data_IF_590197031502
#
_entry.id   IF_590197031502
#
_cell.length_a   1.000
_cell.length_b   1.000
_cell.length_c   1.000
_cell.angle_alpha   90.00
_cell.angle_beta   90.00
_cell.angle_gamma   90.00
#
_symmetry.space_group_name_H-M   'P 1'
#
loop_
_entity.id
_entity.type
_entity.pdbx_description
1 polymer ?
#
# COMPACT_ATOMS: atom_id res chain seq x y z
N UNK A 1 3.74 31.91 -56.60
CA UNK A 1 3.99 32.41 -55.62
C UNK A 1 5.21 31.62 -55.06
N UNK A 2 6.10 31.70 -55.94
CA UNK A 2 7.53 30.98 -56.18
C UNK A 2 9.01 31.54 -56.28
N UNK A 3 8.79 32.09 -54.56
CA UNK A 3 10.06 33.00 -54.61
C UNK A 3 10.89 32.30 -52.91
N UNK A 4 10.47 31.08 -52.89
CA UNK A 4 11.37 30.79 -51.69
C UNK A 4 11.80 29.56 -51.84
N UNK A 5 13.44 29.67 -51.85
CA UNK A 5 14.56 28.63 -52.29
C UNK A 5 15.19 28.69 -53.84
N UNK A 6 15.85 28.68 -54.37
CA UNK A 6 17.46 28.58 -54.00
C UNK A 6 18.17 29.24 -54.87
N UNK A 7 18.83 30.71 -54.69
CA UNK A 7 20.34 30.76 -55.50
C UNK A 7 21.63 31.47 -54.58
N UNK A 8 21.69 31.50 -53.50
CA UNK A 8 22.21 32.23 -52.45
C UNK A 8 23.05 31.02 -51.66
N UNK A 9 24.99 29.98 -52.90
CA UNK A 9 25.52 29.81 -52.19
C UNK A 9 26.30 30.38 -51.19
N UNK A 10 26.44 31.46 -49.96
CA UNK A 10 27.02 31.87 -49.64
C UNK A 10 26.62 30.87 -48.31
N UNK A 11 28.47 30.27 -47.89
CA UNK A 11 28.15 29.33 -47.05
C UNK A 11 28.03 30.24 -45.16
N UNK A 12 28.35 31.44 -45.35
CA UNK A 12 28.21 32.28 -44.67
C UNK A 12 26.85 32.55 -44.08
N UNK A 13 25.65 32.63 -44.89
CA UNK A 13 24.23 33.12 -44.52
C UNK A 13 24.04 31.96 -44.08
N UNK A 14 24.26 30.84 -44.61
CA UNK A 14 22.87 29.42 -43.78
C UNK A 14 24.07 29.30 -42.55
N UNK A 15 25.18 29.74 -42.24
CA UNK A 15 25.68 29.80 -40.69
C UNK A 15 24.94 30.71 -39.75
N UNK A 16 24.90 31.64 -39.96
CA UNK A 16 24.22 32.92 -39.53
C UNK A 16 22.79 32.60 -39.34
N UNK A 17 22.15 31.95 -40.38
CA UNK A 17 20.41 31.33 -40.27
C UNK A 17 20.01 30.19 -39.17
N UNK A 18 21.64 29.28 -39.17
CA UNK A 18 21.64 28.46 -37.97
C UNK A 18 21.70 29.02 -36.73
N UNK A 19 22.62 29.77 -36.23
CA UNK A 19 23.11 30.30 -35.20
C UNK A 19 21.68 31.15 -34.50
N UNK A 20 21.07 31.70 -35.81
CA UNK A 20 19.57 32.30 -35.04
C UNK A 20 18.79 31.54 -34.26
N UNK A 21 19.13 30.36 -35.27
CA UNK A 21 17.24 29.34 -35.38
C UNK A 21 17.93 29.12 -33.68
N UNK A 22 19.13 28.49 -33.65
CA UNK A 22 19.46 27.67 -32.13
C UNK A 22 19.68 28.99 -30.77
N UNK A 23 19.84 30.04 -30.95
CA UNK A 23 19.39 31.56 -30.03
C UNK A 23 17.89 31.51 -30.26
N UNK A 24 17.32 31.45 -30.80
CA UNK A 24 15.79 31.44 -30.64
C UNK A 24 14.83 30.31 -29.92
N UNK A 25 15.69 28.82 -30.81
CA UNK A 25 14.95 27.91 -29.11
C UNK A 25 15.63 27.96 -28.06
N UNK A 26 16.62 28.58 -27.40
CA UNK A 26 17.31 28.58 -26.38
C UNK A 26 16.65 29.64 -25.82
N UNK A 27 16.22 30.68 -26.21
CA UNK A 27 15.62 31.95 -25.51
C UNK A 27 13.89 30.93 -25.92
N UNK A 28 13.41 30.58 -26.02
CA UNK A 28 11.99 30.10 -26.00
C UNK A 28 11.95 29.06 -24.92
N UNK A 29 13.14 28.37 -25.00
CA UNK A 29 13.12 27.52 -23.99
C UNK A 29 13.82 27.81 -22.43
N UNK A 30 14.60 29.37 -22.62
CA UNK A 30 14.78 29.52 -21.17
C UNK A 30 13.50 30.55 -20.43
N UNK A 31 12.77 31.29 -21.64
CA UNK A 31 11.29 31.81 -20.82
C UNK A 31 10.40 30.60 -20.67
N UNK A 32 10.27 29.43 -21.58
CA UNK A 32 9.52 28.86 -21.07
C UNK A 32 9.58 27.82 -19.70
N UNK A 33 11.15 27.46 -19.67
CA UNK A 33 11.61 27.75 -17.93
C UNK A 33 11.35 28.22 -16.85
N UNK A 34 11.29 29.51 -17.25
CA UNK A 34 11.51 30.27 -16.30
C UNK A 34 9.62 29.99 -15.52
N UNK A 35 8.63 30.78 -16.31
CA UNK A 35 7.40 30.47 -16.30
C UNK A 35 6.46 29.35 -15.51
N UNK A 36 7.62 28.23 -15.98
CA UNK A 36 7.06 26.62 -15.42
C UNK A 36 7.77 26.78 -13.96
N UNK A 37 8.93 27.18 -13.79
CA UNK A 37 8.96 27.21 -12.41
C UNK A 37 8.48 28.28 -11.23
N UNK A 38 7.84 29.47 -12.37
CA UNK A 38 6.60 30.44 -11.95
C UNK A 38 5.72 29.83 -11.18
N UNK A 39 4.96 28.89 -11.83
CA UNK A 39 3.95 27.79 -12.13
C UNK A 39 3.72 27.22 -11.12
N UNK A 40 5.06 26.82 -10.69
CA UNK A 40 5.37 25.22 -9.81
C UNK A 40 5.50 26.08 -8.50
N UNK A 41 5.88 27.03 -8.39
CA UNK A 41 6.14 27.83 -7.07
C UNK A 41 4.70 28.17 -6.64
N UNK A 42 3.77 28.70 -7.30
CA UNK A 42 2.08 29.12 -7.48
C UNK A 42 1.77 27.71 -6.56
N UNK A 43 1.59 26.68 -7.47
CA UNK A 43 1.03 25.38 -7.26
C UNK A 43 1.95 24.76 -5.59
N UNK A 44 2.98 24.83 -5.16
CA UNK A 44 3.41 24.80 -3.77
C UNK A 44 2.78 25.52 -2.48
N UNK A 45 2.85 26.94 -3.70
CA UNK A 45 2.41 27.94 -2.10
C UNK A 45 0.89 27.97 -1.90
N UNK A 46 0.59 27.76 -3.24
CA UNK A 46 -1.17 27.51 -2.67
C UNK A 46 -1.29 25.79 -2.07
N UNK A 47 -0.76 24.70 -2.40
CA UNK A 47 -0.79 23.23 -1.44
C UNK A 47 -0.40 23.77 0.31
N UNK A 48 0.82 24.25 0.20
CA UNK A 48 1.09 24.54 1.79
C UNK A 48 -0.03 25.53 2.55
N UNK A 49 -0.32 26.56 1.58
CA UNK A 49 -1.33 27.06 2.34
C UNK A 49 -2.77 26.64 3.06
N UNK A 50 -3.09 25.58 1.84
CA UNK A 50 -4.53 24.60 2.09
C UNK A 50 -4.29 24.07 3.24
N UNK A 51 -3.12 23.27 3.72
CA UNK A 51 -3.05 22.73 4.86
C UNK A 51 -1.93 23.07 6.29
N UNK A 52 -1.71 24.30 5.97
CA UNK A 52 -0.80 24.96 6.95
C UNK A 52 -2.10 25.10 8.13
N UNK A 53 -1.76 24.85 9.46
CA UNK A 53 -2.28 25.67 10.77
C UNK A 53 -1.37 26.98 11.20
N UNK A 54 -2.10 27.50 10.87
CA UNK A 54 -1.44 28.82 12.04
C UNK A 54 -1.46 28.41 13.53
N UNK A 55 0.11 28.69 14.18
CA UNK A 55 0.79 27.90 15.26
C UNK A 55 1.49 28.94 15.39
N UNK A 56 1.57 28.85 17.03
CA UNK A 56 2.66 29.70 17.15
C UNK A 56 4.20 29.21 17.31
N UNK A 57 4.42 28.22 17.17
CA UNK A 57 5.67 27.37 17.05
C UNK A 57 5.96 26.85 15.57
N UNK A 58 5.06 27.60 14.26
CA UNK A 58 5.51 27.14 13.16
C UNK A 58 6.36 28.42 12.85
N UNK A 59 5.93 29.97 13.41
CA UNK A 59 6.50 31.26 13.18
C UNK A 59 8.29 31.32 13.64
N UNK A 60 8.20 30.17 14.74
CA UNK A 60 9.78 30.31 15.33
C UNK A 60 10.28 29.04 14.26
N UNK A 61 9.71 28.35 13.98
CA UNK A 61 10.50 27.40 13.37
C UNK A 61 10.77 27.33 11.73
N UNK A 62 10.25 28.60 11.17
CA UNK A 62 10.44 29.02 9.77
C UNK A 62 11.08 30.09 10.25
N UNK A 63 11.50 30.93 11.28
CA UNK A 63 12.51 32.19 11.48
C UNK A 63 13.64 31.35 12.27
N UNK A 64 14.08 30.20 12.45
CA UNK A 64 15.07 28.92 12.94
C UNK A 64 16.09 28.76 11.49
N UNK A 65 16.91 29.26 11.72
CA UNK A 65 17.99 28.84 10.61
C UNK A 65 17.82 27.25 10.37
N UNK A 66 17.26 25.93 10.39
CA UNK A 66 17.01 24.73 10.47
C UNK A 66 17.82 24.39 8.75
N UNK A 67 18.63 23.53 8.79
CA UNK A 67 18.59 22.83 7.48
C UNK A 67 17.32 21.68 7.06
N UNK A 68 17.24 21.85 5.71
CA UNK A 68 16.15 20.88 5.18
C UNK A 68 16.28 19.32 5.90
N UNK A 69 17.62 18.88 6.59
CA UNK A 69 18.01 17.37 7.11
C UNK A 69 17.78 17.16 8.52
N UNK A 70 17.81 18.52 8.86
CA UNK A 70 17.22 18.80 10.61
C UNK A 70 15.87 18.60 10.83
N UNK A 71 15.41 19.93 9.57
CA UNK A 71 13.42 19.51 10.13
C UNK A 71 12.95 17.82 9.35
N UNK A 72 13.82 17.51 8.42
CA UNK A 72 13.23 16.01 8.03
C UNK A 72 13.43 15.34 9.55
N UNK A 73 14.40 15.23 10.16
CA UNK A 73 14.40 14.22 11.22
C UNK A 73 13.67 14.95 12.36
N UNK A 74 13.11 16.16 12.67
CA UNK A 74 12.58 16.91 13.78
C UNK A 74 10.46 16.03 13.36
N UNK A 75 10.46 16.57 12.10
CA UNK A 75 9.28 15.65 11.58
C UNK A 75 9.16 13.97 11.81
N UNK A 76 10.14 13.48 11.93
CA UNK A 76 10.48 12.14 11.85
C UNK A 76 10.21 12.06 13.59
N UNK A 77 10.46 12.53 13.97
CA UNK A 77 10.54 12.13 15.63
C UNK A 77 9.21 12.23 15.98
N UNK A 78 8.59 13.85 15.70
CA UNK A 78 7.47 14.03 16.10
C UNK A 78 6.18 13.18 15.53
N UNK A 79 6.36 12.11 14.00
CA UNK A 79 5.67 11.20 13.67
C UNK A 79 5.59 9.94 14.20
N UNK A 80 6.56 9.31 14.69
CA UNK A 80 7.10 8.60 15.51
C UNK A 80 6.53 8.94 17.36
N UNK A 81 6.04 10.11 17.78
CA UNK A 81 5.60 10.62 18.95
C UNK A 81 3.95 10.55 18.86
N UNK A 82 3.81 10.56 17.36
CA UNK A 82 2.05 10.82 17.21
C UNK A 82 1.48 12.04 17.57
N UNK A 83 2.53 13.06 17.54
CA UNK A 83 1.98 14.56 17.33
C UNK A 83 2.25 14.55 15.77
N UNK A 84 1.35 14.40 15.09
CA UNK A 84 0.99 14.29 13.34
C UNK A 84 0.79 15.84 13.07
N UNK A 85 0.00 16.72 14.02
CA UNK A 85 0.11 18.05 13.69
C UNK A 85 1.14 18.68 13.43
N UNK A 86 1.71 18.69 14.32
CA UNK A 86 3.05 19.10 13.95
C UNK A 86 4.32 18.67 13.36
N UNK A 87 4.46 17.56 13.27
CA UNK A 87 4.97 16.71 12.05
C UNK A 87 4.58 17.30 10.31
N UNK A 88 3.52 17.51 10.46
CA UNK A 88 2.37 18.37 8.51
C UNK A 88 3.06 19.38 8.50
N UNK A 89 3.40 20.53 9.87
CA UNK A 89 3.54 21.79 10.17
C UNK A 89 5.14 21.82 10.02
N UNK A 90 6.04 21.17 10.23
CA UNK A 90 7.48 20.81 10.27
C UNK A 90 8.15 20.79 8.33
N UNK A 91 7.31 19.49 8.23
CA UNK A 91 7.41 19.43 6.84
C UNK A 91 6.59 20.42 5.56
N UNK A 92 5.70 20.63 6.03
CA UNK A 92 5.04 21.98 5.07
C UNK A 92 6.39 23.28 4.76
N UNK A 93 6.89 23.28 6.02
CA UNK A 93 8.52 24.26 6.03
C UNK A 93 9.34 24.01 5.68
N UNK A 94 9.63 22.91 5.31
CA UNK A 94 10.58 21.89 4.63
C UNK A 94 10.42 22.16 3.18
N UNK A 95 8.91 21.97 2.65
CA UNK A 95 8.68 22.07 1.18
C UNK A 95 8.94 23.71 0.88
N UNK A 96 8.78 24.56 2.26
CA UNK A 96 8.97 25.77 1.41
C UNK A 96 10.41 26.26 1.40
N UNK A 97 10.95 25.85 2.13
CA UNK A 97 12.99 25.84 2.24
C UNK A 97 13.33 24.98 1.25
N UNK A 98 12.49 24.03 0.81
CA UNK A 98 13.33 23.25 -0.60
C UNK A 98 13.52 23.88 -2.06
N UNK A 99 14.61 23.61 -2.46
CA UNK A 99 14.31 24.54 -3.75
C UNK A 99 14.96 22.98 -5.19
N UNK A 100 15.66 22.11 -4.42
CA UNK A 100 15.61 20.84 -4.80
C UNK A 100 14.49 19.88 -5.55
N UNK A 101 14.61 19.26 -6.48
CA UNK A 101 13.22 18.40 -6.97
C UNK A 101 13.09 16.94 -6.26
N UNK A 102 14.57 16.35 -5.45
CA UNK A 102 14.83 15.43 -5.03
C UNK A 102 14.50 15.47 -3.54
N UNK A 103 15.02 16.78 -2.97
CA UNK A 103 14.26 16.87 -1.71
C UNK A 103 12.86 17.09 -1.38
N UNK A 104 12.38 17.99 -2.82
CA UNK A 104 10.87 18.16 -2.80
C UNK A 104 9.85 16.74 -2.93
N UNK A 105 10.22 16.07 -3.70
CA UNK A 105 9.96 14.50 -3.70
C UNK A 105 10.14 13.85 -2.39
N UNK A 106 10.75 13.46 -1.87
CA UNK A 106 11.51 12.70 -0.58
C UNK A 106 10.05 13.53 0.57
N UNK A 107 10.03 14.92 0.86
CA UNK A 107 9.40 15.55 1.78
C UNK A 107 8.16 15.14 1.27
N UNK A 108 7.61 15.23 0.20
CA UNK A 108 5.99 15.02 0.05
C UNK A 108 5.73 13.44 0.00
N UNK A 109 6.60 12.84 0.11
CA UNK A 109 6.18 11.31 0.08
C UNK A 109 6.52 11.03 2.18
N UNK A 110 7.15 12.12 2.68
CA UNK A 110 7.30 11.74 4.10
C UNK A 110 5.96 12.45 4.66
N UNK A 111 5.68 13.95 3.70
CA UNK A 111 4.30 14.26 4.64
C UNK A 111 2.94 12.82 3.82
N UNK A 112 3.19 12.36 3.12
CA UNK A 112 1.57 11.58 2.48
C UNK A 112 1.90 10.62 3.67
N UNK A 113 3.19 9.97 4.28
CA UNK A 113 3.23 9.11 5.31
C UNK A 113 2.65 9.49 6.64
N UNK A 114 2.88 10.39 6.84
CA UNK A 114 2.43 11.42 8.00
C UNK A 114 0.51 11.28 7.72
N UNK A 115 0.29 11.73 6.76
CA UNK A 115 -1.04 12.13 6.98
C UNK A 115 -1.87 10.76 6.65
N UNK A 116 -1.31 9.52 6.05
CA UNK A 116 -1.68 8.33 6.29
C UNK A 116 -1.39 7.51 7.69
N UNK A 117 -0.84 7.73 8.05
CA UNK A 117 -0.72 7.62 9.68
C UNK A 117 -1.67 8.74 10.72
N UNK A 118 -2.45 9.93 10.38
CA UNK A 118 -2.86 10.23 10.92
C UNK A 118 -4.78 10.23 10.35
N UNK A 119 -4.78 9.14 9.31
CA UNK A 119 -6.15 9.21 9.01
C UNK A 119 -5.92 10.12 7.89
N UNK A 120 -5.78 10.87 7.41
CA UNK A 120 -6.23 11.93 6.39
C UNK A 120 -5.93 11.06 4.81
N UNK A 121 -6.55 10.24 4.13
CA UNK A 121 -6.38 9.90 3.40
C UNK A 121 -6.09 10.75 2.47
N UNK A 122 -7.49 11.36 1.77
CA UNK A 122 -7.31 12.25 0.58
C UNK A 122 -6.21 13.42 0.72
N UNK A 123 -5.48 13.70 1.95
CA UNK A 123 -4.44 14.88 1.96
C UNK A 123 -3.17 13.92 1.62
N UNK A 124 -3.26 12.79 1.86
CA UNK A 124 -2.11 11.62 1.85
C UNK A 124 -1.80 11.52 0.44
N UNK A 125 -3.26 11.23 -0.94
CA UNK A 125 -3.39 11.35 -1.98
C UNK A 125 -2.80 12.64 -2.64
N UNK A 126 -3.12 13.45 -2.09
CA UNK A 126 -2.56 14.69 -3.12
C UNK A 126 -0.99 15.10 -2.61
N UNK A 127 -0.43 14.84 -1.74
CA UNK A 127 0.86 14.71 -1.74
C UNK A 127 1.85 13.64 -2.11
N UNK A 128 0.66 12.49 -2.26
CA UNK A 128 1.41 11.73 -3.41
C UNK A 128 1.36 12.01 -4.47
N UNK A 129 0.88 12.30 -5.05
CA UNK A 129 0.33 12.84 -6.61
C UNK A 129 1.54 13.76 -7.19
N UNK A 130 1.77 14.76 -6.06
CA UNK A 130 2.79 15.59 -5.61
C UNK A 130 4.16 15.15 -5.77
N UNK A 131 4.84 14.57 -5.33
CA UNK A 131 5.66 13.34 -5.37
C UNK A 131 5.75 12.80 -6.67
N UNK A 132 4.58 12.36 -7.15
CA UNK A 132 4.80 11.31 -8.24
C UNK A 132 5.04 11.95 -9.70
N UNK A 133 4.43 13.50 -9.85
CA UNK A 133 4.50 14.46 -10.49
C UNK A 133 5.80 14.61 -10.85
N UNK A 134 6.78 15.02 -9.73
CA UNK A 134 8.42 15.01 -9.64
C UNK A 134 9.21 14.06 -9.93
N UNK A 135 8.62 12.77 -9.25
CA UNK A 135 9.54 11.09 -9.93
C UNK A 135 8.75 10.65 -10.19
N UNK A 136 8.01 10.70 -11.29
CA UNK A 136 6.93 9.41 -12.00
C UNK A 136 7.12 7.90 -11.55
N UNK A 137 8.27 7.31 -11.53
CA UNK A 137 9.11 6.05 -11.53
C UNK A 137 9.13 5.97 -9.75
N UNK A 138 8.82 6.98 -8.78
CA UNK A 138 9.23 6.04 -7.36
C UNK A 138 8.15 5.19 -6.42
N UNK A 139 8.78 3.99 -7.21
CA UNK A 139 8.22 2.84 -6.28
C UNK A 139 7.15 2.64 -4.55
N UNK A 140 8.01 3.59 -4.00
CA UNK A 140 7.49 3.91 -2.73
C UNK A 140 6.55 4.67 -2.68
N UNK A 141 6.32 5.41 -3.46
CA UNK A 141 5.16 6.64 -3.70
C UNK A 141 4.21 5.66 -4.19
N UNK A 142 4.31 4.67 -5.45
CA UNK A 142 3.20 4.36 -5.45
C UNK A 142 2.44 2.95 -4.94
N UNK A 143 3.58 2.38 -4.08
CA UNK A 143 3.42 1.38 -2.99
C UNK A 143 2.33 2.00 -1.89
N UNK A 144 2.79 3.27 -1.52
CA UNK A 144 1.94 3.89 -0.52
C UNK A 144 0.64 4.63 -0.90
N UNK A 145 0.55 5.02 -2.17
CA UNK A 145 -0.68 5.65 -3.00
C UNK A 145 -2.01 4.21 -3.30
N UNK A 146 -1.39 2.67 -3.52
CA UNK A 146 -1.81 1.96 -3.48
C UNK A 146 -2.55 1.69 -1.57
N UNK A 147 -2.00 1.87 -1.28
CA UNK A 147 -2.55 1.56 0.16
C UNK A 147 -3.20 2.40 0.95
N UNK A 148 -3.14 3.66 0.01
CA UNK A 148 -4.08 4.84 0.40
C UNK A 148 -5.62 4.20 -0.17
N UNK A 149 -5.15 4.23 -1.72
CA UNK A 149 -6.96 3.97 -2.07
C UNK A 149 -7.33 2.57 -1.77
N UNK A 150 -6.58 1.21 -1.29
CA UNK A 150 -7.26 0.28 -0.57
C UNK A 150 -7.94 0.39 0.51
N UNK A 151 -7.55 1.55 1.65
CA UNK A 151 -7.99 1.90 2.30
C UNK A 151 -9.09 3.00 2.60
N UNK A 152 -9.50 3.35 1.30
CA UNK A 152 -11.27 4.53 0.70
C UNK A 152 -11.82 3.22 0.04
N UNK A 153 -11.25 2.02 0.21
CA UNK A 153 -12.01 0.81 -1.06
C UNK A 153 -12.37 1.41 -2.34
N UNK A 154 -11.22 2.15 -2.87
CA UNK A 154 -11.04 2.77 -4.31
C UNK A 154 -10.55 1.67 -5.10
N UNK A 155 -11.25 0.71 -5.25
CA UNK A 155 -10.12 -0.87 -5.81
C UNK A 155 -10.04 -0.60 -7.63
N UNK A 156 -10.87 0.56 -8.17
CA UNK A 156 -10.09 0.82 -9.65
C UNK A 156 -8.93 1.24 -9.68
N UNK A 157 -8.52 2.38 -8.62
CA UNK A 157 -7.30 3.33 -8.52
C UNK A 157 -6.67 2.19 -8.22
N UNK A 158 -6.73 1.05 -7.29
CA UNK A 158 -5.95 0.62 -6.70
C UNK A 158 -5.13 -0.32 -7.75
N UNK A 159 -5.92 -0.72 -8.79
CA UNK A 159 -5.66 -1.62 -10.05
C UNK A 159 -5.04 -1.00 -10.83
N UNK A 160 -5.28 0.42 -11.51
CA UNK A 160 -3.90 0.87 -12.51
C UNK A 160 -3.11 1.30 -11.27
N UNK A 161 -2.85 1.90 -9.73
CA UNK A 161 -1.54 1.83 -9.04
C UNK A 161 -0.51 0.67 -9.50
N UNK A 162 -1.43 -0.86 -9.59
CA UNK A 162 -0.69 -1.89 -10.00
C UNK A 162 -0.12 -2.29 -11.18
N UNK A 163 -0.89 -1.78 -12.25
CA UNK A 163 -0.71 -1.80 -13.39
C UNK A 163 0.90 -0.89 -13.55
N UNK A 164 0.82 0.38 -13.55
CA UNK A 164 2.48 1.01 -13.19
C UNK A 164 3.32 0.41 -12.05
N UNK A 165 3.12 -0.47 -11.17
CA UNK A 165 4.27 -1.01 -10.31
C UNK A 165 4.99 -2.09 -11.22
N UNK A 166 3.44 -3.07 -12.27
CA UNK A 166 4.31 -3.99 -13.03
C UNK A 166 4.96 -3.64 -14.18
N UNK A 167 4.74 -2.04 -14.93
CA UNK A 167 5.71 -1.73 -15.79
C UNK A 167 7.15 -1.58 -14.81
N UNK A 168 7.11 -1.01 -13.87
CA UNK A 168 8.38 -0.91 -12.88
C UNK A 168 8.69 -2.72 -12.70
N UNK A 169 8.25 -3.67 -12.92
CA UNK A 169 9.15 -5.06 -12.51
C UNK A 169 8.45 -5.66 -11.39
N UNK A 170 7.92 -4.84 -11.21
CA UNK A 170 7.34 -5.77 -9.56
C UNK A 170 6.07 -6.68 -10.32
N UNK A 171 5.88 -8.09 -9.53
CA UNK A 171 5.22 -9.06 -9.10
C UNK A 171 3.72 -8.46 -8.98
N UNK A 172 2.67 -8.38 -9.71
CA UNK A 172 1.24 -8.12 -8.98
C UNK A 172 0.41 -8.61 -9.30
N UNK A 173 0.75 -10.07 -10.18
CA UNK A 173 -0.60 -11.53 -10.40
C UNK A 173 -1.13 -11.63 -9.15
N UNK A 174 -0.96 -11.60 -8.11
CA UNK A 174 -1.44 -12.52 -6.94
C UNK A 174 -2.39 -11.48 -5.93
N UNK A 175 -1.37 -10.20 -5.89
CA UNK A 175 -2.22 -8.76 -5.77
C UNK A 175 -3.49 -8.79 -6.01
N UNK A 176 -3.16 -8.77 -7.45
CA UNK A 176 -4.30 -8.03 -8.75
C UNK A 176 -5.92 -9.15 -8.19
N UNK A 177 -5.22 -10.50 -8.67
CA UNK A 177 -6.33 -10.95 -8.66
C UNK A 177 -7.17 -10.82 -7.13
N UNK A 178 -6.69 -10.69 -5.79
CA UNK A 178 -7.11 -10.29 -4.86
C UNK A 178 -8.16 -9.24 -4.83
N UNK A 179 -7.40 -8.27 -5.29
CA UNK A 179 -8.14 -6.76 -5.85
C UNK A 179 -9.26 -6.79 -6.48
N UNK A 180 -9.04 -7.91 -7.61
CA UNK A 180 -10.20 -7.78 -8.38
C UNK A 180 -11.39 -8.88 -7.43
N UNK A 181 -10.90 -9.77 -6.47
CA UNK A 181 -12.15 -10.48 -5.89
C UNK A 181 -12.58 -9.59 -4.67
N UNK A 182 -11.69 -8.31 -4.03
CA UNK A 182 -12.38 -7.54 -3.17
C UNK A 182 -13.03 -6.78 -3.87
N UNK A 183 -13.31 -6.23 -4.93
CA UNK A 183 -13.71 -5.34 -5.75
C UNK A 183 -15.16 -6.04 -6.20
N UNK A 184 -15.41 -7.35 -6.59
CA UNK A 184 -16.56 -8.02 -6.32
C UNK A 184 -17.06 -7.97 -5.58
N UNK A 185 -16.54 -8.42 -4.57
CA UNK A 185 -16.91 -8.71 -3.06
C UNK A 185 -17.86 -7.56 -2.84
N UNK A 186 -17.50 -6.92 -3.07
CA UNK A 186 -18.20 -4.74 -2.98
C UNK A 186 -19.24 -4.13 -3.83
N UNK A 187 -19.41 -5.26 -4.54
CA UNK A 187 -20.07 -5.00 -5.87
C UNK A 187 -21.43 -5.49 -5.41
N UNK A 188 -22.30 -4.02 -6.18
CA UNK A 188 -24.05 -4.44 -6.09
C UNK A 188 -24.63 -5.69 -6.67
N UNK A 189 -23.98 -6.46 -7.42
CA UNK A 189 -24.23 -8.08 -8.16
C UNK A 189 -24.96 -9.07 -7.53
N UNK A 190 -25.11 -9.91 -7.37
CA UNK A 190 -25.67 -10.91 -6.82
C UNK A 190 -24.81 -12.23 -6.16
N UNK A 191 -25.24 -12.40 -4.96
CA UNK A 191 -24.18 -13.20 -4.53
C UNK A 191 -23.63 -14.58 -5.43
N UNK A 192 -24.59 -15.11 -5.81
CA UNK A 192 -24.42 -16.28 -6.54
C UNK A 192 -23.02 -15.66 -7.48
N UNK A 193 -23.36 -14.60 -8.49
CA UNK A 193 -22.31 -14.52 -9.64
C UNK A 193 -21.11 -13.60 -8.40
N UNK A 194 -21.16 -13.15 -7.50
CA UNK A 194 -19.98 -12.67 -6.78
C UNK A 194 -19.10 -14.06 -6.60
N UNK A 195 -19.71 -15.20 -5.69
CA UNK A 195 -19.25 -16.14 -5.80
C UNK A 195 -18.59 -17.07 -6.81
N UNK A 196 -19.29 -16.87 -8.19
CA UNK A 196 -18.74 -17.65 -9.31
C UNK A 196 -17.63 -16.87 -9.88
N UNK A 197 -17.53 -15.86 -9.62
CA UNK A 197 -16.36 -14.48 -10.71
C UNK A 197 -15.47 -14.97 -9.55
N UNK A 198 -15.42 -14.26 -8.17
CA UNK A 198 -14.50 -15.01 -7.36
C UNK A 198 -13.56 -16.31 -6.93
N UNK A 199 -14.42 -17.35 -7.18
CA UNK A 199 -13.94 -18.60 -7.64
C UNK A 199 -13.62 -18.94 -8.79
N UNK A 200 -13.57 -18.02 -9.89
CA UNK A 200 -12.87 -18.47 -11.28
C UNK A 200 -11.18 -17.36 -10.73
N UNK A 201 -11.00 -16.83 -9.85
CA UNK A 201 -10.13 -16.04 -9.70
C UNK A 201 -9.36 -16.56 -8.78
N UNK A 202 -9.59 -17.65 -7.95
CA UNK A 202 -8.83 -18.17 -7.23
C UNK A 202 -7.80 -19.37 -7.28
N UNK A 203 -7.90 -19.58 -8.20
CA UNK A 203 -6.91 -20.42 -9.30
C UNK A 203 -5.88 -20.26 -8.61
N UNK A 204 -4.48 -21.21 -8.58
CA UNK A 204 -3.42 -21.17 -7.35
C UNK A 204 -3.04 -19.66 -6.88
N UNK A 205 -4.29 -19.15 -6.53
CA UNK A 205 -4.16 -17.75 -5.87
C UNK A 205 -4.52 -17.92 -3.77
N UNK A 206 -3.77 -18.06 -3.17
CA UNK A 206 -4.28 -18.44 -1.84
C UNK A 206 -4.55 -17.47 -1.15
N UNK A 207 -4.24 -16.17 -1.59
CA UNK A 207 -4.96 -15.27 -0.71
C UNK A 207 -6.80 -15.28 -0.99
N UNK A 208 -6.67 -15.03 -2.31
CA UNK A 208 -8.50 -16.03 -2.95
C UNK A 208 -8.80 -17.00 -2.52
N UNK A 209 -8.16 -17.78 -1.92
CA UNK A 209 -9.16 -19.29 -1.52
C UNK A 209 -9.23 -19.05 -0.61
N UNK A 210 -8.27 -18.00 0.50
CA UNK A 210 -8.85 -17.97 1.78
C UNK A 210 -10.66 -17.22 2.03
N UNK A 211 -10.23 -16.14 0.89
CA UNK A 211 -11.14 -15.14 0.84
C UNK A 211 -12.70 -15.70 0.68
N UNK A 212 -12.91 -16.97 -0.70
CA UNK A 212 -13.35 -17.68 -0.55
C UNK A 212 -13.71 -18.70 0.35
N UNK A 213 -12.69 -18.96 1.33
CA UNK A 213 -13.31 -19.84 2.04
C UNK A 213 -13.79 -19.02 3.30
N UNK A 214 -13.84 -17.83 3.23
CA UNK A 214 -14.42 -16.72 4.61
C UNK A 214 -15.77 -16.50 3.90
N UNK A 215 -16.18 -16.37 2.91
CA UNK A 215 -17.58 -16.00 2.65
C UNK A 215 -18.52 -17.51 1.84
N UNK A 216 -17.87 -18.13 1.23
CA UNK A 216 -18.36 -19.68 0.27
C UNK A 216 -17.95 -20.68 0.26
N UNK A 217 -17.45 -21.11 2.01
CA UNK A 217 -17.08 -22.24 2.38
C UNK A 217 -17.58 -24.04 1.56
N UNK A 218 -19.09 -24.35 2.06
CA UNK A 218 -19.92 -25.26 1.45
C UNK A 218 -19.60 -25.15 -0.27
N UNK A 219 -19.76 -24.51 -0.66
CA UNK A 219 -19.44 -23.99 -2.52
C UNK A 219 -17.81 -24.10 -2.79
N UNK A 220 -16.65 -24.77 -2.44
CA UNK A 220 -15.54 -24.79 -2.55
C UNK A 220 -15.47 -25.95 -2.76
N UNK A 221 -14.00 -25.82 -3.96
CA UNK A 221 -14.20 -27.67 -4.47
C UNK A 221 -12.34 -27.51 -4.36
N UNK A 222 -11.42 -26.35 -3.96
CA UNK A 222 -10.18 -26.29 -3.71
C UNK A 222 -10.12 -25.80 -2.32
N UNK A 223 -9.72 -26.09 -1.23
CA UNK A 223 -9.57 -26.02 -0.22
C UNK A 223 -8.14 -25.18 -0.18
N UNK A 224 -7.90 -24.21 0.62
CA UNK A 224 -7.13 -23.14 1.00
C UNK A 224 -6.15 -24.51 1.87
N UNK A 225 -4.75 -24.40 1.76
CA UNK A 225 -3.81 -25.09 2.61
C UNK A 225 -4.23 -24.45 4.29
N UNK A 226 -3.87 -25.00 4.95
CA UNK A 226 -4.39 -25.31 6.71
C UNK A 226 -4.10 -24.15 7.31
N UNK A 227 -2.62 -24.10 6.86
CA UNK A 227 -2.05 -23.09 7.67
C UNK A 227 -2.69 -22.17 7.75
N UNK A 228 -2.72 -21.43 6.55
CA UNK A 228 -4.08 -20.01 6.08
C UNK A 228 -5.55 -20.32 6.70
N UNK A 229 -5.75 -21.24 7.10
CA UNK A 229 -7.38 -21.09 7.68
C UNK A 229 -7.66 -21.54 8.45
N UNK A 230 -6.48 -21.96 9.69
CA UNK A 230 -6.76 -22.69 10.74
C UNK A 230 -7.24 -22.09 11.35
N UNK A 231 -6.98 -20.48 11.70
CA UNK A 231 -8.01 -19.54 12.46
C UNK A 231 -9.84 -19.29 12.53
N UNK A 232 -10.05 -19.96 11.06
CA UNK A 232 -11.30 -19.57 10.21
C UNK A 232 -12.11 -21.46 10.79
N UNK A 233 -10.83 -22.33 10.67
CA UNK A 233 -11.25 -23.31 10.87
C UNK A 233 -11.95 -23.57 12.65
N UNK A 234 -11.35 -22.74 13.06
CA UNK A 234 -12.20 -23.10 14.92
C UNK A 234 -13.62 -22.33 14.97
N UNK A 235 -14.04 -21.94 13.82
CA UNK A 235 -15.42 -21.70 14.25
C UNK A 235 -16.61 -22.60 13.75
N UNK A 236 -15.81 -23.92 13.49
CA UNK A 236 -16.91 -24.80 12.47
C UNK A 236 -17.28 -25.98 13.68
N UNK A 237 -18.49 -26.44 13.80
CA UNK A 237 -18.92 -27.47 14.71
C UNK A 237 -19.10 -28.48 14.65
N UNK A 238 -18.96 -29.31 13.04
CA UNK A 238 -18.74 -30.22 12.03
C UNK A 238 -17.30 -30.24 11.37
N UNK A 239 -17.03 -31.52 11.47
CA UNK A 239 -15.59 -31.96 10.75
C UNK A 239 -15.88 -32.44 9.02
N UNK A 240 -15.04 -31.95 8.67
CA UNK A 240 -14.81 -31.80 7.19
C UNK A 240 -13.18 -32.14 6.29
N UNK A 241 -13.09 -32.31 5.42
CA UNK A 241 -11.96 -32.34 4.40
C UNK A 241 -11.11 -33.63 5.51
N UNK A 242 -12.02 -34.78 6.35
CA UNK A 242 -11.04 -35.70 7.07
C UNK A 242 -10.31 -36.82 6.76
N UNK A 243 -10.15 -36.79 5.50
CA UNK A 243 -9.30 -37.19 3.85
C UNK A 243 -7.95 -36.63 4.51
N UNK A 244 -7.57 -34.78 4.60
CA UNK A 244 -6.22 -34.47 5.16
C UNK A 244 -5.77 -34.51 6.55
N UNK A 245 -5.02 -35.23 6.64
CA UNK A 245 -3.85 -35.24 7.83
C UNK A 245 -4.43 -34.52 8.91
N UNK A 246 -4.00 -33.00 8.46
CA UNK A 246 -4.12 -31.88 9.25
C UNK A 246 -5.81 -31.39 9.93
N UNK A 247 -6.19 -31.55 8.43
CA UNK A 247 -7.95 -31.25 8.91
C UNK A 247 -8.22 -32.32 10.26
N UNK A 248 -8.17 -33.85 10.03
CA UNK A 248 -8.32 -34.72 11.37
C UNK A 248 -7.76 -34.53 12.29
N UNK A 249 -6.85 -34.10 12.04
CA UNK A 249 -5.89 -33.73 13.84
C UNK A 249 -6.46 -32.58 14.16
N UNK A 250 -7.06 -31.44 13.58
CA UNK A 250 -7.73 -30.22 13.89
C UNK A 250 -8.71 -30.77 14.62
N UNK A 251 -9.85 -31.25 13.78
CA UNK A 251 -11.07 -31.94 14.02
C UNK A 251 -10.98 -32.74 15.37
N UNK A 252 -10.16 -33.62 15.65
CA UNK A 252 -9.95 -34.90 16.65
C UNK A 252 -9.29 -34.07 17.98
N UNK A 253 -8.65 -33.04 17.94
CA UNK A 253 -8.34 -32.62 18.91
C UNK A 253 -8.92 -31.50 19.71
N UNK A 254 -10.38 -31.12 19.03
CA UNK A 254 -10.94 -30.36 19.42
C UNK A 254 -12.34 -30.83 20.17
N UNK A 255 -11.95 -32.44 19.82
CA UNK A 255 -13.17 -33.39 20.28
C UNK A 255 -15.03 -33.53 19.29
N UNK A 256 -14.56 -32.82 17.56
CA UNK A 256 -15.62 -32.86 16.91
C UNK A 256 -15.14 -34.13 16.20
N UNK A 257 -14.81 -34.51 15.81
CA UNK A 257 -14.35 -35.48 15.08
C UNK A 257 -13.49 -36.86 16.15
N UNK A 258 -14.37 -38.05 16.55
CA UNK A 258 -13.90 -38.83 16.91
C UNK A 258 -13.23 -40.07 17.03
N UNK A 259 -13.23 -40.73 15.48
CA UNK A 259 -12.11 -41.10 15.01
C UNK A 259 -10.69 -40.77 15.60
N UNK A 260 -10.10 -41.82 16.29
CA UNK A 260 -8.80 -41.63 16.62
C UNK A 260 -7.77 -41.52 15.68
N UNK A 261 -6.65 -40.48 16.01
CA UNK A 261 -5.95 -40.43 15.33
C UNK A 261 -4.12 -40.22 15.88
N UNK A 262 -3.47 -40.35 15.66
CA UNK A 262 -1.67 -40.15 16.15
C UNK A 262 -2.00 -38.84 16.15
N UNK A 263 -2.20 -37.82 16.94
CA UNK A 263 -1.46 -36.41 16.80
C UNK A 263 0.09 -35.88 16.33
N UNK A 264 0.00 -35.46 15.31
CA UNK A 264 1.56 -35.21 15.29
C UNK A 264 1.84 -33.99 15.93
N UNK A 265 0.91 -32.82 15.75
CA UNK A 265 1.09 -31.59 15.73
C UNK A 265 1.00 -31.66 17.63
N UNK A 266 2.62 -31.28 18.69
CA UNK A 266 2.38 -30.77 19.69
C UNK A 266 1.29 -29.57 20.75
N UNK A 267 0.84 -28.93 19.57
CA UNK A 267 -0.27 -28.34 20.23
C UNK A 267 -1.80 -28.44 19.96
N UNK A 268 -2.22 -29.47 19.17
CA UNK A 268 -3.30 -30.26 19.31
C UNK A 268 -3.15 -31.22 20.16
N UNK A 269 -2.19 -32.03 20.52
CA UNK A 269 -1.85 -33.06 21.40
C UNK A 269 -2.27 -32.60 22.96
N UNK A 270 -1.82 -30.80 23.10
CA UNK A 270 -1.83 -30.57 24.58
C UNK A 270 -3.13 -30.10 24.78
N UNK A 271 -3.77 -29.58 23.52
CA UNK A 271 -5.14 -29.26 23.76
C UNK A 271 -6.46 -30.44 23.54
N UNK A 272 -6.27 -31.39 23.34
CA UNK A 272 -6.65 -33.14 22.95
C UNK A 272 -6.50 -33.43 24.75
N UNK A 273 -5.78 -33.71 25.14
CA UNK A 273 -5.03 -33.66 26.51
C UNK A 273 -5.54 -32.92 27.97
N UNK A 274 -5.70 -31.95 27.73
CA UNK A 274 -6.44 -30.94 28.26
C UNK A 274 -7.95 -31.14 28.09
N UNK A 275 -8.82 -30.93 27.39
CA UNK A 275 -10.01 -31.54 27.13
C UNK A 275 -10.33 -32.36 27.59
N UNK A 276 -9.97 -33.55 27.21
CA UNK A 276 -10.05 -34.79 27.81
C UNK A 276 -10.43 -35.31 29.73
N UNK A 277 -9.16 -34.27 30.09
CA UNK A 277 -9.29 -34.25 31.62
C UNK A 277 -9.87 -32.68 32.03
N UNK A 278 -11.24 -32.77 31.52
CA UNK A 278 -12.28 -31.39 31.65
C UNK A 278 -11.69 -30.06 32.17
N UNK A 279 -10.48 -29.70 31.67
CA UNK A 279 -9.51 -28.54 31.55
C UNK A 279 -10.25 -28.18 30.21
N UNK A 280 -11.10 -26.89 30.06
CA UNK A 280 -11.89 -25.98 29.15
C UNK A 280 -10.66 -25.31 28.25
N UNK A 281 -10.05 -26.23 27.60
CA UNK A 281 -8.45 -25.24 26.76
C UNK A 281 -9.37 -24.59 25.26
N UNK A 282 -8.41 -23.98 24.65
CA UNK A 282 -8.74 -23.28 23.67
C UNK A 282 -7.70 -22.71 22.84
N UNK A 283 -7.87 -22.54 21.40
CA UNK A 283 -6.95 -22.15 20.73
C UNK A 283 -6.70 -20.33 20.46
N UNK A 284 -6.16 -19.54 20.63
CA UNK A 284 -5.92 -18.44 20.89
C UNK A 284 -4.76 -17.93 19.30
N UNK A 285 -5.29 -17.70 18.95
CA UNK A 285 -4.45 -16.73 17.05
C UNK A 285 -3.56 -15.42 17.65
N UNK A 286 -2.39 -16.05 16.89
CA UNK A 286 -1.35 -14.63 16.55
C UNK A 286 -1.02 -14.31 15.33
N UNK A 287 -1.42 -13.40 14.42
CA UNK A 287 -1.03 -12.73 13.53
C UNK A 287 0.09 -12.09 13.40
N UNK A 288 1.10 -12.53 12.73
CA UNK A 288 2.56 -11.93 12.89
C UNK A 288 2.93 -11.48 11.03
N UNK A 289 3.87 -10.22 10.68
CA UNK A 289 3.96 -10.14 9.74
C UNK A 289 5.38 -10.84 9.42
N UNK A 290 5.57 -11.40 8.57
CA UNK A 290 6.75 -11.93 8.04
C UNK A 290 7.76 -10.92 7.89
N UNK A 291 7.35 -9.81 7.12
CA UNK A 291 8.46 -8.68 6.66
C UNK A 291 8.52 -7.98 7.91
N UNK A 292 7.76 -6.94 8.57
CA UNK A 292 8.67 -6.09 9.65
C UNK A 292 7.87 -6.86 11.16
N UNK A 293 7.74 -8.09 11.77
CA UNK A 293 7.90 -9.00 12.64
C UNK A 293 6.64 -8.66 14.15
N UNK A 294 5.93 -7.37 13.32
CA UNK A 294 4.81 -6.81 13.95
C UNK A 294 3.76 -8.13 14.11
N UNK A 295 3.20 -7.68 15.44
CA UNK A 295 1.92 -8.58 15.82
C UNK A 295 0.37 -7.84 15.40
N UNK A 296 -0.57 -8.63 15.19
CA UNK A 296 -1.54 -8.07 14.85
C UNK A 296 -2.65 -9.00 15.23
N UNK A 297 -4.13 -7.76 15.78
CA UNK A 297 -5.16 -8.71 16.50
C UNK A 297 -5.83 -9.52 15.47
N UNK A 298 -5.79 -9.00 14.42
CA UNK A 298 -6.56 -9.42 12.96
C UNK A 298 -5.52 -10.21 12.36
N UNK A 299 -5.95 -11.08 11.23
CA UNK A 299 -5.76 -11.37 9.75
C UNK A 299 -5.93 -10.46 9.37
N UNK A 300 -4.47 -9.98 7.87
CA UNK A 300 -4.46 -9.14 7.32
C UNK A 300 -3.92 -9.49 5.70
N UNK A 301 -4.23 -9.15 4.45
CA UNK A 301 -4.00 -9.21 3.48
C UNK A 301 -2.63 -8.10 3.43
N UNK A 302 -2.87 -7.11 3.48
CA UNK A 302 -1.42 -6.04 3.78
C UNK A 302 -1.14 -5.83 5.14
N UNK A 303 0.16 -5.91 5.42
CA UNK A 303 0.39 -5.30 6.88
C UNK A 303 0.06 -4.00 7.23
N UNK A 304 -0.62 -3.67 8.53
CA UNK A 304 -1.04 -2.78 8.41
C UNK A 304 -0.09 -1.79 9.35
N UNK A 305 1.41 -1.83 9.17
CA UNK A 305 2.46 -1.19 9.31
C UNK A 305 3.51 -1.00 8.51
N UNK A 306 3.81 -2.25 7.71
CA UNK A 306 4.65 -2.69 6.59
C UNK A 306 4.03 -2.54 5.29
N UNK A 307 2.76 -2.22 4.96
CA UNK A 307 2.13 -2.39 4.27
C UNK A 307 2.78 -3.45 3.10
N UNK A 308 3.18 -4.26 3.28
CA UNK A 308 3.53 -5.37 2.37
C UNK A 308 2.58 -6.02 2.29
N UNK A 309 2.08 -6.71 0.91
CA UNK A 309 1.21 -7.57 0.55
C UNK A 309 1.46 -8.98 1.04
N UNK A 310 0.54 -10.13 1.60
CA UNK A 310 0.79 -11.44 1.74
C UNK A 310 1.90 -12.07 2.64
N UNK A 311 2.10 -11.07 4.02
CA UNK A 311 3.02 -11.34 4.70
C UNK A 311 2.88 -12.50 6.10
N UNK A 312 1.45 -12.30 5.85
CA UNK A 312 0.57 -12.70 7.35
C UNK A 312 0.82 -14.22 7.35
N UNK A 313 1.22 -14.49 8.97
CA UNK A 313 1.73 -15.98 9.14
C UNK A 313 0.76 -15.81 10.59
N UNK A 314 -0.28 -17.19 10.61
CA UNK A 314 -0.97 -17.55 11.43
C UNK A 314 -0.37 -18.13 12.68
N UNK A 315 0.07 -17.85 14.22
CA UNK A 315 0.43 -18.67 15.12
C UNK A 315 -0.95 -19.06 15.53
N UNK A 316 -0.58 -19.80 16.05
CA UNK A 316 -1.34 -20.26 17.24
C UNK A 316 -0.81 -21.34 18.54
N UNK A 317 -2.00 -20.70 20.09
CA UNK A 317 -1.37 -21.47 20.89
C UNK A 317 -2.35 -21.71 21.95
N UNK A 318 -2.48 -22.52 22.82
CA UNK A 318 -3.11 -23.64 23.66
C UNK A 318 -3.30 -22.81 25.16
N UNK A 319 -4.49 -22.21 25.49
CA UNK A 319 -5.17 -21.89 26.65
C UNK A 319 -6.10 -22.23 27.17
N UNK A 320 -6.04 -22.04 28.70
CA UNK A 320 -6.79 -22.52 29.34
C UNK A 320 -7.98 -20.69 29.81
#
# INVERSE_FOLDING_TARGET
MDFFFVEYRDPLFGLIVLTALVLCVASSHYIWRMFASKDQKNKLDRFVKKFEINSTHQKLLKNANLSIENLNFLAQIFTKSGEFEKAVGIYLIALQKSNDANQKEYIFFSLASVYLKAGFLERSIEALINALKIKSRNKESLKLLKIVYLKLKDYDRVLEVLECLFELGENIYTEKALIKALKIQASAKSEDEKKQEILALSKDNESVLRLCFAYYKDDMQIMPSFENIIDLLDNFTQAFNIKDLKYHEFFYAKGIEKTAIRLTNEKFKILKILNDNDIKARLFFTYVCNNCKNQHPLFFYHCPICYEFNTCKIYYEVRT
#
